data_IF_336945325970
#
_entry.id   IF_336945325970
#
_cell.length_a   1.000
_cell.length_b   1.000
_cell.length_c   1.000
_cell.angle_alpha   90.00
_cell.angle_beta   90.00
_cell.angle_gamma   90.00
#
_symmetry.space_group_name_H-M   'P 1'
#
loop_
_entity.id
_entity.type
_entity.pdbx_description
1 polymer ?
#
# COMPACT_ATOMS: atom_id res chain seq x y z
N UNK A 1 -6.98 -23.59 18.18
CA UNK A 1 -6.98 -22.05 18.20
C UNK A 1 -6.73 -21.30 16.73
N UNK A 2 -7.97 -20.18 16.52
CA UNK A 2 -8.32 -20.03 15.23
C UNK A 2 -7.46 -19.21 15.01
N UNK A 3 -6.81 -19.41 13.46
CA UNK A 3 -5.88 -19.13 12.79
C UNK A 3 -6.14 -18.54 11.26
N UNK A 4 -6.21 -16.89 11.16
CA UNK A 4 -6.45 -16.39 9.42
C UNK A 4 -5.08 -15.79 8.39
N UNK A 5 -5.12 -16.94 7.67
CA UNK A 5 -4.26 -16.53 6.26
C UNK A 5 -4.96 -15.76 5.65
N UNK A 6 -4.15 -14.56 5.50
CA UNK A 6 -4.83 -13.25 3.94
C UNK A 6 -3.45 -13.79 3.34
N UNK A 7 -3.72 -13.97 2.15
CA UNK A 7 -2.58 -13.98 1.03
C UNK A 7 -3.00 -13.23 -0.06
N UNK A 8 -2.70 -12.36 -0.39
CA UNK A 8 -2.71 -11.38 -2.17
C UNK A 8 -1.49 -11.62 -2.96
N UNK A 9 -1.95 -12.29 -3.81
CA UNK A 9 -1.45 -12.25 -5.01
C UNK A 9 -0.95 -10.88 -6.27
N UNK A 10 -0.09 -10.55 -7.06
CA UNK A 10 -0.34 -10.07 -8.25
C UNK A 10 -1.39 -9.55 -8.93
N UNK A 11 -1.83 -10.90 -9.36
CA UNK A 11 -3.18 -10.94 -9.98
C UNK A 11 -4.17 -10.33 -9.14
N UNK A 12 -4.39 -10.55 -8.13
CA UNK A 12 -5.82 -10.30 -7.71
C UNK A 12 -5.30 -8.82 -7.66
N UNK A 13 -4.51 -7.83 -7.11
CA UNK A 13 -4.05 -6.74 -7.55
C UNK A 13 -4.22 -5.89 -8.20
N UNK A 14 -3.42 -6.38 -9.51
CA UNK A 14 -3.41 -6.02 -10.72
C UNK A 14 -5.11 -5.74 -11.47
N UNK A 15 -6.01 -7.18 -10.84
CA UNK A 15 -7.17 -7.03 -11.46
C UNK A 15 -8.05 -6.05 -10.42
N UNK A 16 -8.10 -5.75 -9.23
CA UNK A 16 -8.69 -5.00 -8.50
C UNK A 16 -8.28 -3.37 -9.35
N UNK A 17 -7.34 -3.41 -9.92
CA UNK A 17 -6.86 -2.24 -10.35
C UNK A 17 -7.36 -1.39 -12.06
N UNK A 18 -7.68 -2.69 -12.55
CA UNK A 18 -8.16 -2.82 -13.74
C UNK A 18 -9.09 -2.38 -13.82
N UNK A 19 -10.38 -3.18 -13.00
CA UNK A 19 -11.47 -2.93 -12.80
C UNK A 19 -11.67 -1.49 -12.07
N UNK A 20 -10.98 -1.01 -10.84
CA UNK A 20 -10.82 0.56 -10.81
C UNK A 20 -10.93 1.23 -12.39
N UNK A 21 -10.09 1.50 -12.78
CA UNK A 21 -9.51 1.60 -13.89
C UNK A 21 -11.22 2.01 -15.66
N UNK A 22 -11.31 0.55 -15.15
CA UNK A 22 -12.97 0.18 -16.15
C UNK A 22 -13.65 1.27 -15.60
N UNK A 23 -14.01 1.12 -14.45
CA UNK A 23 -15.25 1.66 -13.95
C UNK A 23 -14.83 3.47 -13.42
N UNK A 24 -13.55 4.23 -13.69
CA UNK A 24 -13.24 5.45 -13.29
C UNK A 24 -12.71 5.94 -14.72
N UNK A 25 -13.24 5.53 -15.94
CA UNK A 25 -12.99 6.12 -17.43
C UNK A 25 -12.41 7.48 -17.54
N UNK A 26 -12.26 8.49 -16.45
CA UNK A 26 -12.11 9.95 -16.60
C UNK A 26 -10.24 10.19 -16.68
N UNK A 27 -9.41 9.14 -16.19
CA UNK A 27 -8.02 9.38 -16.21
C UNK A 27 -7.47 9.35 -17.51
N UNK A 28 -8.04 10.61 -18.59
CA UNK A 28 -7.32 10.47 -19.59
C UNK A 28 -5.53 10.60 -19.66
N UNK A 29 -5.12 9.20 -20.74
CA UNK A 29 -3.96 9.37 -21.20
C UNK A 29 -3.56 8.35 -20.06
N UNK A 30 -3.94 7.99 -18.84
CA UNK A 30 -3.21 6.28 -18.43
C UNK A 30 -4.06 5.11 -19.63
N UNK A 31 -3.33 4.64 -19.57
CA UNK A 31 -3.12 3.26 -20.58
C UNK A 31 -2.63 2.14 -19.82
N UNK A 32 -2.61 1.56 -19.09
CA UNK A 32 -2.32 0.31 -17.86
C UNK A 32 -1.28 1.11 -16.56
N UNK A 33 -2.04 0.26 -15.47
CA UNK A 33 -1.16 0.40 -14.14
C UNK A 33 -0.66 -1.01 -13.99
N UNK A 34 0.50 -1.16 -13.93
CA UNK A 34 0.78 -3.23 -13.08
C UNK A 34 1.43 -2.41 -12.13
N UNK A 35 1.41 -3.54 -11.29
CA UNK A 35 2.01 -3.64 -9.97
C UNK A 35 2.42 -5.08 -10.02
N UNK A 36 3.24 -4.76 -8.81
CA UNK A 36 4.44 -6.00 -9.04
C UNK A 36 5.41 -6.00 -7.15
N UNK A 37 4.46 -7.46 -6.58
CA UNK A 37 5.29 -7.19 -4.93
C UNK A 37 6.61 -8.11 -5.51
N UNK A 38 7.73 -7.58 -5.13
CA UNK A 38 8.95 -8.08 -4.38
C UNK A 38 9.63 -7.61 -3.46
N UNK A 39 10.30 -8.73 -2.94
CA UNK A 39 10.88 -8.49 -1.84
C UNK A 39 11.34 -7.52 -0.69
N UNK A 40 11.81 -6.22 -1.83
CA UNK A 40 11.80 -4.87 -1.22
C UNK A 40 11.13 -3.94 -1.07
N UNK A 41 10.13 -4.26 -1.76
CA UNK A 41 8.99 -3.21 -2.03
C UNK A 41 7.57 -3.65 -2.93
N UNK A 42 6.96 -2.75 -3.12
CA UNK A 42 5.81 -2.25 -4.31
C UNK A 42 6.15 -1.97 -5.79
N UNK A 43 6.45 -2.62 -6.80
CA UNK A 43 7.08 -1.55 -8.26
C UNK A 43 5.60 -0.96 -8.52
N UNK A 44 5.27 -0.23 -8.59
CA UNK A 44 4.39 0.27 -9.87
C UNK A 44 4.94 1.01 -10.80
N UNK A 45 4.22 -0.03 -12.36
CA UNK A 45 4.66 0.28 -13.57
C UNK A 45 3.85 1.15 -14.32
N UNK A 46 3.58 2.28 -14.32
CA UNK A 46 2.17 3.17 -15.01
C UNK A 46 2.61 3.34 -16.94
N UNK A 47 1.80 2.80 -17.91
CA UNK A 47 2.08 3.44 -18.99
C UNK A 47 0.92 4.31 -19.17
N UNK A 48 1.74 5.55 -20.33
CA UNK A 48 0.44 6.53 -20.27
C UNK A 48 0.94 6.82 -21.12
N UNK A 49 -0.19 7.63 -22.19
CA UNK A 49 -0.08 8.68 -23.26
C UNK A 49 -0.65 10.06 -22.75
N UNK A 50 0.71 10.63 -23.08
CA UNK A 50 0.79 12.02 -23.12
C UNK A 50 1.18 12.92 -24.51
N UNK A 51 -0.52 13.79 -25.10
CA UNK A 51 0.31 14.44 -26.08
C UNK A 51 0.91 13.79 -27.44
N UNK A 52 -0.13 12.24 -27.23
CA UNK A 52 0.33 11.23 -28.53
C UNK A 52 2.09 10.59 -28.22
N UNK A 53 2.30 10.82 -27.25
CA UNK A 53 3.50 9.79 -27.02
C UNK A 53 3.42 9.11 -26.23
N UNK A 54 3.80 7.71 -26.02
CA UNK A 54 3.72 6.67 -25.36
C UNK A 54 5.06 6.93 -24.14
N UNK A 55 4.56 6.94 -22.93
CA UNK A 55 6.02 6.85 -21.99
C UNK A 55 5.79 5.49 -20.70
N UNK A 56 6.45 5.12 -20.62
CA UNK A 56 6.12 4.19 -19.02
C UNK A 56 7.27 5.24 -17.92
N UNK A 57 6.27 4.84 -16.99
CA UNK A 57 6.76 5.37 -16.29
C UNK A 57 6.80 4.57 -14.67
N UNK A 58 7.65 4.73 -13.90
CA UNK A 58 8.14 3.35 -12.89
C UNK A 58 8.70 4.28 -11.55
N UNK A 59 7.77 3.54 -10.38
CA UNK A 59 7.96 3.79 -9.25
C UNK A 59 7.71 2.82 -8.02
N UNK A 60 8.78 2.61 -7.01
CA UNK A 60 9.31 1.52 -5.82
C UNK A 60 8.74 2.01 -4.94
N UNK A 61 7.63 1.63 -4.11
CA UNK A 61 7.78 1.68 -2.77
C UNK A 61 8.63 0.84 -1.76
N UNK A 62 9.60 1.23 -1.29
CA UNK A 62 10.11 0.21 -0.22
C UNK A 62 9.42 0.05 1.25
N UNK A 63 9.51 -0.52 1.91
CA UNK A 63 9.37 -1.21 2.92
C UNK A 63 10.47 -1.05 4.05
N UNK A 64 10.48 0.21 4.79
CA UNK A 64 11.58 0.20 5.43
C UNK A 64 11.67 -0.09 6.50
N UNK A 65 10.56 -0.02 7.32
CA UNK A 65 10.00 -0.21 8.80
C UNK A 65 8.90 -1.16 8.50
N UNK A 66 8.90 -2.46 9.09
CA UNK A 66 7.12 -3.29 9.61
C UNK A 66 6.54 -2.86 11.02
N UNK A 67 5.64 -2.61 10.80
CA UNK A 67 4.73 -2.81 12.40
C UNK A 67 5.55 -4.20 13.00
N UNK A 68 5.09 -3.75 14.15
CA UNK A 68 5.30 -5.15 15.25
C UNK A 68 3.87 -6.08 15.13
N UNK A 69 2.51 -4.93 15.00
CA UNK A 69 1.63 -5.89 14.96
C UNK A 69 -0.07 -4.53 14.61
N UNK A 70 -0.88 -4.96 14.28
CA UNK A 70 -1.76 -3.75 13.80
C UNK A 70 -2.33 -3.35 14.87
N UNK A 71 -1.82 -3.08 15.98
CA UNK A 71 -2.34 -2.37 17.31
C UNK A 71 -1.17 -1.36 17.16
N UNK A 72 0.08 -1.41 17.13
CA UNK A 72 1.18 -0.60 17.68
C UNK A 72 2.60 -1.15 16.65
N UNK A 73 2.91 0.17 16.74
CA UNK A 73 4.04 0.08 15.58
C UNK A 73 3.89 0.79 14.09
N UNK A 74 4.99 1.05 13.18
CA UNK A 74 5.06 2.51 12.49
C UNK A 74 4.99 1.49 11.00
N UNK A 75 4.64 1.68 9.99
CA UNK A 75 4.69 1.29 9.14
C UNK A 75 5.73 2.36 7.89
N UNK A 76 7.29 1.96 7.57
CA UNK A 76 7.40 3.35 7.08
C UNK A 76 7.94 2.72 5.57
N UNK A 77 7.41 3.65 4.55
CA UNK A 77 7.97 3.40 3.22
C UNK A 77 8.73 4.28 2.69
N UNK A 78 9.22 3.88 2.37
CA UNK A 78 10.63 5.29 0.74
C UNK A 78 9.37 5.16 -0.59
N UNK A 79 9.52 6.27 -1.44
CA UNK A 79 9.22 6.24 -2.59
C UNK A 79 10.42 7.08 -3.33
N UNK A 80 10.94 5.59 -4.32
CA UNK A 80 11.83 5.82 -5.34
C UNK A 80 11.33 5.39 -6.86
N UNK A 81 12.04 5.87 -7.54
CA UNK A 81 11.93 6.07 -9.29
C UNK A 81 11.76 7.44 -9.55
N UNK A 82 10.95 7.33 -10.63
CA UNK A 82 10.49 8.43 -11.34
C UNK A 82 9.81 9.82 -10.69
N UNK A 83 10.63 11.12 -10.62
CA UNK A 83 9.93 12.08 -9.95
C UNK A 83 8.74 12.38 -9.89
N UNK A 84 8.00 12.55 -11.12
CA UNK A 84 6.24 12.76 -11.63
C UNK A 84 5.73 11.68 -10.35
N UNK A 85 5.89 10.45 -10.81
CA UNK A 85 5.09 9.58 -10.29
C UNK A 85 5.38 9.69 -8.51
N UNK A 86 6.39 9.78 -8.30
CA UNK A 86 6.53 9.86 -6.65
C UNK A 86 5.82 11.23 -6.19
N UNK A 87 6.21 12.51 -6.80
CA UNK A 87 5.48 13.68 -5.92
C UNK A 87 3.51 13.46 -6.34
N UNK A 88 3.36 12.77 -7.35
CA UNK A 88 1.85 12.28 -7.40
C UNK A 88 1.74 11.24 -5.85
N UNK A 89 2.38 10.48 -5.96
CA UNK A 89 1.89 9.48 -4.88
C UNK A 89 2.05 10.13 -3.60
N UNK A 90 3.46 10.67 -3.34
CA UNK A 90 3.36 11.98 -2.03
C UNK A 90 2.09 12.77 -1.96
N UNK A 91 1.75 13.85 -3.16
CA UNK A 91 0.40 14.57 -2.93
C UNK A 91 -0.85 13.42 -2.16
N UNK A 92 -0.93 12.69 -2.77
CA UNK A 92 -1.84 11.60 -2.22
C UNK A 92 -1.55 10.81 -0.48
N UNK A 93 -0.41 10.45 -0.23
CA UNK A 93 -0.50 10.54 0.82
C UNK A 93 -0.38 11.57 2.17
N UNK A 94 0.31 12.57 1.27
CA UNK A 94 -0.21 13.88 1.81
C UNK A 94 -1.88 14.33 2.32
N UNK A 95 -2.45 14.25 1.67
CA UNK A 95 -4.17 14.58 1.07
C UNK A 95 -4.92 13.32 2.55
N UNK A 96 -4.38 12.37 2.57
CA UNK A 96 -4.31 11.20 3.20
C UNK A 96 -3.78 11.61 5.02
N UNK A 97 -2.77 12.19 5.02
CA UNK A 97 -2.55 12.60 6.07
C UNK A 97 -3.49 13.65 6.74
N UNK A 98 -3.76 14.58 6.24
CA UNK A 98 -4.66 16.00 6.44
C UNK A 98 -6.28 15.15 7.25
N UNK A 99 -6.43 14.14 6.71
CA UNK A 99 -7.69 13.44 7.27
C UNK A 99 -7.12 12.54 7.90
N UNK A 100 -5.98 12.45 8.51
CA UNK A 100 -5.49 10.85 9.46
C UNK A 100 -4.25 11.28 9.88
N UNK A 101 -4.30 11.60 11.08
CA UNK A 101 -3.10 11.99 12.14
C UNK A 101 -2.58 10.73 12.35
N UNK A 102 -2.56 9.52 11.58
CA UNK A 102 -1.94 8.13 11.52
C UNK A 102 -1.26 8.11 10.28
N UNK A 103 -1.21 9.10 9.95
CA UNK A 103 -0.65 8.79 8.31
C UNK A 103 -0.17 10.57 8.41
N UNK A 104 1.97 10.16 7.58
CA UNK A 104 2.37 11.17 7.55
C UNK A 104 3.09 11.12 6.23
N UNK A 105 3.54 12.28 5.37
CA UNK A 105 4.45 12.28 4.14
C UNK A 105 5.35 12.85 4.30
N UNK A 106 6.65 12.80 4.07
CA UNK A 106 7.53 14.36 4.04
C UNK A 106 9.12 13.38 3.76
N UNK A 107 9.40 13.99 2.79
CA UNK A 107 11.08 13.89 2.12
C UNK A 107 10.96 12.26 1.54
N UNK A 108 10.20 11.94 0.88
CA UNK A 108 9.79 10.60 -0.04
C UNK A 108 9.60 9.22 0.70
N UNK A 109 9.47 9.61 1.81
CA UNK A 109 8.64 9.01 2.75
C UNK A 109 7.61 8.86 3.94
N UNK A 110 6.96 7.82 3.71
CA UNK A 110 5.41 8.11 4.38
C UNK A 110 5.59 7.23 5.44
N UNK A 111 5.28 7.84 6.30
CA UNK A 111 5.22 6.64 7.78
C UNK A 111 3.37 6.92 8.24
N UNK A 112 3.21 5.25 8.62
CA UNK A 112 1.94 5.53 8.88
C UNK A 112 2.01 4.51 10.37
N UNK A 113 1.13 5.69 11.33
CA UNK A 113 1.81 5.04 12.62
C UNK A 113 0.06 3.97 13.12
N UNK A 114 0.31 2.91 13.20
CA UNK A 114 -1.30 2.23 13.43
C UNK A 114 -1.69 2.99 15.13
N UNK A 115 -0.68 3.50 16.01
CA UNK A 115 -1.30 3.86 16.87
C UNK A 115 -2.04 5.45 17.01
N UNK A 116 -2.19 5.75 16.09
CA UNK A 116 -2.89 6.89 15.56
C UNK A 116 -4.02 6.72 15.07
N UNK A 117 -4.44 5.68 14.54
CA UNK A 117 -5.59 5.15 13.69
C UNK A 117 -6.91 5.15 14.28
N UNK A 118 -7.49 5.68 13.99
CA UNK A 118 -8.65 6.37 15.01
C UNK A 118 -9.31 4.85 15.01
N UNK A 119 -9.75 3.40 15.08
CA UNK A 119 -10.42 2.56 15.01
C UNK A 119 -12.10 2.65 15.54
N UNK A 120 -13.38 2.24 15.28
CA UNK A 120 -14.21 1.95 16.02
C UNK A 120 -14.34 1.13 16.82
N UNK A 121 -14.71 1.68 17.95
CA UNK A 121 -14.66 0.92 19.27
C UNK A 121 -15.20 -0.56 19.58
N UNK A 122 -15.91 -0.94 18.27
CA UNK A 122 -16.66 -2.54 17.96
C UNK A 122 -15.10 -2.74 17.46
N UNK A 123 -14.43 -2.49 16.27
CA UNK A 123 -13.40 -3.02 15.60
C UNK A 123 -11.65 -3.05 16.79
N UNK A 124 -11.61 -1.97 17.49
CA UNK A 124 -10.87 -1.92 18.03
C UNK A 124 -10.75 -3.12 18.99
N UNK A 125 -11.57 -3.76 19.55
CA UNK A 125 -11.95 -5.02 20.48
C UNK A 125 -11.54 -6.07 19.55
N UNK A 126 -11.92 -6.06 18.54
CA UNK A 126 -11.05 -7.22 17.38
C UNK A 126 -9.98 -7.05 17.47
N UNK A 127 -9.35 -5.82 17.13
CA UNK A 127 -8.23 -5.97 16.71
C UNK A 127 -6.95 -6.35 17.89
N UNK A 128 -7.36 -5.53 19.01
CA UNK A 128 -7.08 -6.16 20.42
C UNK A 128 -6.96 -7.35 20.25
N UNK A 129 -7.67 -8.07 19.96
CA UNK A 129 -7.62 -9.56 20.48
C UNK A 129 -6.79 -10.22 19.01
N UNK A 130 -5.75 -9.92 18.52
CA UNK A 130 -5.67 -10.26 17.04
C UNK A 130 -4.07 -9.84 17.17
N UNK A 131 -3.10 -10.79 16.87
CA UNK A 131 -1.66 -11.08 16.32
C UNK A 131 -1.05 -10.77 15.20
N UNK A 132 -0.33 -9.79 14.58
CA UNK A 132 -0.06 -10.62 13.43
C UNK A 132 1.27 -11.51 13.75
N UNK A 133 1.26 -12.77 13.44
CA UNK A 133 2.04 -14.05 13.52
C UNK A 133 3.23 -13.56 12.45
N UNK A 134 3.12 -13.59 11.25
CA UNK A 134 3.86 -13.19 10.51
C UNK A 134 2.59 -12.12 8.79
N UNK A 135 4.18 -11.13 8.34
CA UNK A 135 3.84 -10.40 7.53
C UNK A 135 5.20 -10.47 6.55
N UNK A 136 5.20 -11.06 5.34
CA UNK A 136 5.89 -11.44 4.51
C UNK A 136 5.26 -10.87 3.33
N UNK A 137 6.80 -9.99 2.00
CA UNK A 137 6.88 -10.08 0.60
C UNK A 137 7.85 -11.68 0.12
N UNK A 138 6.92 -12.29 -0.52
CA UNK A 138 7.79 -13.34 -1.17
C UNK A 138 6.94 -13.74 -2.14
N UNK A 139 8.01 -14.18 -3.22
CA UNK A 139 7.14 -15.03 -4.54
C UNK A 139 5.77 -13.97 -5.13
N UNK A 140 6.52 -12.94 -5.02
CA UNK A 140 4.89 -12.26 -6.17
C UNK A 140 3.83 -12.04 -5.11
N UNK A 141 3.99 -12.47 -3.72
CA UNK A 141 2.77 -12.59 -2.67
C UNK A 141 2.86 -11.53 -1.97
N UNK A 142 1.70 -10.82 -0.91
CA UNK A 142 1.65 -10.45 0.34
C UNK A 142 0.83 -11.73 1.26
N UNK A 143 1.99 -11.86 2.08
CA UNK A 143 1.51 -13.05 3.45
C UNK A 143 1.05 -12.30 4.90
N UNK A 144 -0.57 -12.55 5.17
CA UNK A 144 -0.68 -11.96 6.65
C UNK A 144 -1.19 -13.13 7.10
N UNK A 145 -0.83 -13.56 8.13
CA UNK A 145 -0.84 -14.78 9.06
C UNK A 145 -1.40 -14.17 10.61
N UNK A 146 -2.31 -13.80 10.69
CA UNK A 146 -3.12 -13.31 12.10
C UNK A 146 -3.70 -14.60 12.84
N UNK A 147 -3.22 -14.21 14.37
CA UNK A 147 -4.08 -15.29 15.22
C UNK A 147 -4.30 -14.48 16.64
N UNK A 148 -5.80 -15.11 17.28
CA UNK A 148 -5.85 -14.52 18.76
C UNK A 148 -4.64 -14.66 19.16
N UNK A 149 -4.83 -12.85 19.88
CA UNK A 149 -3.90 -12.84 21.22
C UNK A 149 -5.01 -14.08 22.84
N UNK A 150 -4.11 -14.60 23.12
CA UNK A 150 -5.04 -14.99 24.43
C UNK A 150 -4.56 -14.61 25.51
#
# INVERSE_FOLDING_TARGET
MGKLKIEVDEEFINGLIDKVIEENTQIQGLKNLNVQLREDGINFQMEVDFLGKEATVESLIKILEKPEDLEKGKLRLSLTGDEGVRKILEGVFYILSEFSEAISSKDFEILIDFNKVRINPFIDTIMKSIKISQLQLQDGKFDLLIEFKN
#
